data_IF_401018952173
#
_entry.id   IF_401018952173
#
_cell.length_a   1.000
_cell.length_b   1.000
_cell.length_c   1.000
_cell.angle_alpha   90.00
_cell.angle_beta   90.00
_cell.angle_gamma   90.00
#
_symmetry.space_group_name_H-M   'P 1'
#
loop_
_entity.id
_entity.type
_entity.pdbx_description
1 polymer ?
#
# COMPACT_ATOMS: atom_id res chain seq x y z
N UNK A 1 1.75 0.66 -23.83
CA UNK A 1 1.08 0.73 -21.93
C UNK A 1 1.03 1.81 -21.34
N UNK A 2 0.66 2.43 -20.71
CA UNK A 2 1.01 3.68 -19.86
C UNK A 2 1.55 3.05 -18.34
N UNK A 3 2.80 3.07 -17.99
CA UNK A 3 3.28 2.19 -16.85
C UNK A 3 3.45 3.82 -15.47
N UNK A 4 3.52 4.93 -16.16
CA UNK A 4 3.73 6.16 -15.18
C UNK A 4 3.11 7.15 -16.27
N UNK A 5 2.66 8.15 -14.98
CA UNK A 5 2.75 9.70 -15.34
C UNK A 5 2.98 10.71 -14.47
N UNK A 6 3.57 11.65 -15.38
CA UNK A 6 4.33 12.31 -14.36
C UNK A 6 3.65 14.11 -14.96
N UNK A 7 3.24 15.02 -13.92
CA UNK A 7 2.06 16.49 -15.10
C UNK A 7 1.40 17.04 -13.88
N UNK A 8 1.15 17.95 -14.09
CA UNK A 8 0.48 19.27 -13.27
C UNK A 8 -0.93 18.49 -12.49
N UNK A 9 -0.91 18.46 -11.43
CA UNK A 9 -2.72 18.22 -10.80
C UNK A 9 -3.46 19.12 -10.73
N UNK A 10 -4.32 19.04 -11.80
CA UNK A 10 -5.35 19.81 -11.90
C UNK A 10 -6.50 19.56 -10.92
N UNK A 11 -6.66 18.42 -10.60
CA UNK A 11 -8.06 17.69 -10.20
C UNK A 11 -7.83 16.88 -9.21
N UNK A 12 -8.03 16.89 -8.15
CA UNK A 12 -7.61 15.90 -6.66
C UNK A 12 -9.35 15.25 -5.84
N UNK A 13 -9.61 14.45 -6.38
CA UNK A 13 -10.38 13.97 -5.51
C UNK A 13 -10.29 12.77 -4.78
N UNK A 14 -10.96 11.97 -3.51
CA UNK A 14 -10.37 10.86 -2.98
C UNK A 14 -10.33 9.87 -3.32
N UNK A 15 -10.93 9.47 -4.75
CA UNK A 15 -11.05 8.76 -5.57
C UNK A 15 -10.77 8.74 -7.25
N UNK A 16 -10.24 9.88 -7.45
CA UNK A 16 -10.05 10.19 -9.19
C UNK A 16 -9.03 11.49 -9.11
N UNK A 17 -7.34 11.48 -10.22
CA UNK A 17 -7.34 12.85 -10.15
C UNK A 17 -7.06 12.59 -11.62
N UNK A 18 -7.42 13.92 -11.93
CA UNK A 18 -6.63 14.76 -13.41
C UNK A 18 -5.43 15.31 -13.38
N UNK A 19 -4.87 14.51 -14.21
CA UNK A 19 -3.27 15.09 -14.73
C UNK A 19 -3.01 15.67 -15.46
N UNK A 20 -2.17 16.72 -15.70
CA UNK A 20 -2.40 17.46 -17.08
C UNK A 20 -0.90 17.05 -17.13
N UNK A 21 -0.52 16.65 -18.68
CA UNK A 21 0.75 16.30 -19.49
C UNK A 21 0.90 16.80 -20.16
N UNK A 22 1.29 17.87 -20.35
CA UNK A 22 1.50 19.08 -21.63
C UNK A 22 0.08 19.21 -22.50
N UNK A 23 -0.88 19.70 -22.08
CA UNK A 23 -2.34 19.64 -22.33
C UNK A 23 -2.94 19.23 -22.89
N UNK A 24 -2.64 17.50 -22.21
CA UNK A 24 -3.20 16.07 -21.97
C UNK A 24 -3.94 15.91 -20.51
N UNK A 25 -4.96 16.08 -20.59
CA UNK A 25 -5.49 15.65 -19.16
C UNK A 25 -5.64 14.15 -19.09
N UNK A 26 -5.58 13.52 -17.85
CA UNK A 26 -5.46 12.62 -17.96
C UNK A 26 -6.88 11.78 -16.58
N UNK A 27 -7.42 10.89 -16.74
CA UNK A 27 -8.42 10.62 -15.79
C UNK A 27 -7.73 9.45 -14.78
N UNK A 28 -7.72 9.61 -13.78
CA UNK A 28 -6.99 8.43 -13.18
C UNK A 28 -7.53 7.84 -11.79
N UNK A 29 -7.96 7.11 -12.07
CA UNK A 29 -8.51 6.19 -10.01
C UNK A 29 -7.58 5.91 -9.29
N UNK A 30 -7.67 6.35 -7.91
CA UNK A 30 -6.49 5.99 -7.23
C UNK A 30 -7.45 4.86 -6.07
N UNK A 31 -6.58 4.81 -5.23
CA UNK A 31 -6.91 4.33 -3.91
C UNK A 31 -6.82 5.90 -2.51
N UNK A 32 -7.57 5.14 -1.65
CA UNK A 32 -7.34 6.21 -0.33
C UNK A 32 -5.95 6.60 0.14
N UNK A 33 -5.35 4.93 -0.10
CA UNK A 33 -4.47 5.29 0.37
C UNK A 33 -2.78 6.44 -0.34
N UNK A 34 -3.52 5.68 -1.96
CA UNK A 34 -2.83 6.65 -2.42
C UNK A 34 -2.95 8.27 -2.40
N UNK A 35 -4.38 9.03 -2.40
CA UNK A 35 -4.72 10.31 -2.12
C UNK A 35 -4.28 10.36 -0.96
N UNK A 36 -3.42 9.32 0.22
CA UNK A 36 -3.24 10.34 1.49
C UNK A 36 -1.98 10.67 1.09
N UNK A 37 -1.07 9.97 0.83
CA UNK A 37 0.30 9.81 0.05
C UNK A 37 0.67 10.93 -0.70
N UNK A 38 -0.68 11.93 -1.42
CA UNK A 38 -0.33 12.92 -2.32
C UNK A 38 0.17 14.24 -1.28
N UNK A 39 1.13 14.71 -1.79
CA UNK A 39 1.22 15.57 -1.08
C UNK A 39 -0.02 17.07 -1.94
N UNK A 40 0.03 18.16 -1.91
CA UNK A 40 -0.64 19.45 -2.55
C UNK A 40 0.50 20.09 -3.46
N UNK A 41 1.57 18.94 -4.02
CA UNK A 41 1.98 19.47 -5.16
C UNK A 41 2.02 20.04 -6.25
N UNK A 42 2.06 20.83 -6.78
CA UNK A 42 1.50 21.05 -8.19
C UNK A 42 2.13 20.08 -9.28
N UNK A 43 3.17 19.87 -9.14
CA UNK A 43 3.79 18.58 -10.24
C UNK A 43 3.95 17.40 -9.46
N UNK A 44 3.30 16.17 -9.88
CA UNK A 44 2.59 14.51 -9.38
C UNK A 44 3.86 13.64 -10.22
N UNK A 45 4.34 12.68 -9.66
CA UNK A 45 4.35 11.73 -10.61
C UNK A 45 3.67 10.45 -9.69
N UNK A 46 2.90 9.70 -10.66
CA UNK A 46 2.00 8.25 -10.28
C UNK A 46 2.57 7.13 -10.90
N UNK A 47 2.92 6.30 -10.44
CA UNK A 47 2.37 4.67 -11.41
C UNK A 47 1.33 4.32 -11.91
N UNK A 48 1.63 3.60 -12.70
CA UNK A 48 0.07 4.05 -13.59
C UNK A 48 -0.31 2.57 -14.14
N UNK A 49 -1.48 1.65 -14.03
CA UNK A 49 -1.74 0.35 -14.79
C UNK A 49 -2.67 0.82 -15.45
N UNK A 50 -3.01 0.39 -16.75
CA UNK A 50 -3.79 0.96 -17.85
C UNK A 50 -4.84 -0.54 -17.78
N UNK A 51 -6.16 -0.24 -18.03
CA UNK A 51 -6.81 -1.51 -18.05
C UNK A 51 -7.82 -1.17 -19.70
N UNK A 52 -7.42 -2.36 -20.21
CA UNK A 52 -8.30 -1.72 -21.46
C UNK A 52 -9.07 -2.55 -22.09
N UNK A 53 -10.72 -2.32 -22.05
CA UNK A 53 -11.92 -2.79 -22.64
C UNK A 53 -12.34 -2.68 -23.98
N UNK A 54 -13.42 -3.39 -24.10
CA UNK A 54 -14.04 -3.21 -25.78
C UNK A 54 -14.57 -1.82 -25.23
N UNK A 55 -14.92 -1.30 -24.50
CA UNK A 55 -15.73 -0.20 -24.60
C UNK A 55 -15.29 0.89 -23.48
N UNK A 56 -13.64 0.71 -22.62
CA UNK A 56 -13.30 1.72 -21.95
C UNK A 56 -11.89 1.36 -21.45
N UNK A 57 -11.43 2.73 -21.78
CA UNK A 57 -9.82 2.54 -21.13
C UNK A 57 -9.52 3.55 -19.90
N UNK A 58 -9.26 2.29 -18.23
CA UNK A 58 -9.54 2.77 -17.34
C UNK A 58 -8.47 2.63 -17.07
N UNK A 59 -7.17 3.87 -16.36
CA UNK A 59 -6.37 4.16 -15.66
C UNK A 59 -6.52 3.58 -14.10
N UNK A 60 -5.55 3.36 -13.96
CA UNK A 60 -5.40 3.52 -12.22
C UNK A 60 -3.58 3.99 -11.70
N UNK A 61 -3.74 4.86 -11.05
CA UNK A 61 -2.55 5.42 -10.05
C UNK A 61 -2.51 5.16 -9.02
N UNK A 62 -0.89 5.23 -8.77
CA UNK A 62 -0.53 4.80 -7.50
C UNK A 62 0.72 5.73 -6.99
N UNK A 63 1.12 5.92 -5.50
CA UNK A 63 2.44 6.68 -5.31
C UNK A 63 3.19 6.03 -5.57
N UNK A 64 3.21 4.48 -5.03
CA UNK A 64 4.68 3.45 -5.17
C UNK A 64 4.33 2.67 -5.72
N UNK A 65 5.75 1.89 -6.41
CA UNK A 65 5.84 1.30 -7.80
C UNK A 65 5.13 -0.36 -6.74
N UNK A 66 5.45 -0.71 -5.06
CA UNK A 66 5.17 -1.63 -4.67
C UNK A 66 3.24 -1.92 -4.38
N UNK A 67 2.36 -0.48 -4.53
CA UNK A 67 1.29 -0.41 -4.60
C UNK A 67 0.49 -0.86 -5.89
N UNK A 68 1.51 -0.20 -6.69
CA UNK A 68 1.16 -0.68 -8.20
C UNK A 68 1.63 -2.39 -8.24
N UNK A 69 2.18 -2.56 -8.23
CA UNK A 69 3.07 -4.55 -8.49
C UNK A 69 1.81 -5.25 -7.46
N UNK A 70 1.44 -4.74 -6.46
CA UNK A 70 0.23 -5.43 -5.31
C UNK A 70 -0.90 -5.27 -6.00
N UNK A 71 -1.31 -4.24 -6.83
CA UNK A 71 -2.93 -4.30 -7.56
C UNK A 71 -2.65 -5.00 -8.89
N UNK A 72 -1.82 -5.52 -9.89
CA UNK A 72 -2.04 -6.18 -10.22
C UNK A 72 -2.02 -7.73 -10.19
N UNK A 73 -0.96 -7.74 -8.77
CA UNK A 73 -1.01 -9.30 -8.39
C UNK A 73 -2.74 -9.61 -7.72
N UNK A 74 -3.40 -8.67 -7.45
CA UNK A 74 -4.97 -8.32 -6.59
C UNK A 74 -5.97 -8.86 -7.56
N UNK A 75 -5.61 -8.00 -8.86
CA UNK A 75 -6.81 -8.64 -10.10
C UNK A 75 -5.70 -9.48 -11.34
N UNK A 76 -5.13 -10.47 -10.41
CA UNK A 76 -4.85 -11.39 -11.64
C UNK A 76 -5.91 -12.71 -10.71
N UNK A 77 -6.29 -13.03 -9.28
CA UNK A 77 -6.71 -13.67 -8.41
C UNK A 77 -8.36 -13.54 -9.35
N UNK A 78 -8.71 -14.92 -9.44
CA UNK A 78 -10.20 -15.22 -10.06
C UNK A 78 -11.32 -14.70 -9.47
N UNK A 79 -12.37 -13.75 -9.57
CA UNK A 79 -13.12 -12.98 -8.69
C UNK A 79 -12.43 -11.71 -7.94
N UNK A 80 -11.59 -11.22 -8.36
CA UNK A 80 -11.05 -9.65 -8.26
C UNK A 80 -10.70 -8.74 -8.75
N UNK A 81 -12.01 -8.36 -9.45
CA UNK A 81 -11.97 -7.02 -10.48
C UNK A 81 -11.20 -5.65 -10.17
N UNK A 82 -10.72 -4.79 -10.88
CA UNK A 82 -10.20 -3.51 -10.37
C UNK A 82 -10.55 -2.87 -9.35
N UNK A 83 -12.17 -2.64 -9.47
CA UNK A 83 -12.76 -1.88 -8.68
C UNK A 83 -12.52 -2.34 -7.37
N UNK A 84 -12.37 -3.87 -7.14
CA UNK A 84 -12.66 -4.56 -5.52
C UNK A 84 -11.29 -4.63 -5.63
N UNK A 85 -10.26 -4.38 -6.17
CA UNK A 85 -8.38 -4.49 -5.98
C UNK A 85 -8.52 -3.10 -5.35
N UNK A 86 -9.07 -2.18 -5.99
CA UNK A 86 -8.94 -0.58 -5.17
C UNK A 86 -9.63 -0.09 -3.99
N UNK A 87 -10.73 -1.18 -4.01
CA UNK A 87 -11.50 -0.96 -2.28
C UNK A 87 -10.61 -1.36 -1.89
N UNK A 88 -9.66 -2.80 -1.68
CA UNK A 88 -8.95 -3.29 -0.60
C UNK A 88 -7.60 -2.51 -0.32
N UNK A 89 -7.09 -1.91 -1.53
CA UNK A 89 -5.79 -0.66 -1.01
C UNK A 89 -6.59 0.78 -0.79
N UNK A 90 -7.76 1.07 -0.38
CA UNK A 90 -8.43 2.16 -0.20
C UNK A 90 -9.05 1.72 1.33
N UNK A 91 -8.70 0.65 1.75
CA UNK A 91 -9.65 -0.20 3.29
C UNK A 91 -8.36 -0.46 4.11
N UNK A 92 -7.00 -1.23 3.33
CA UNK A 92 -6.12 -1.56 4.12
C UNK A 92 -4.99 -0.65 3.19
N UNK A 93 -3.64 -0.62 3.68
CA UNK A 93 -1.99 -0.45 3.39
C UNK A 93 -1.58 -1.63 2.53
N UNK A 94 -0.77 -1.35 1.41
CA UNK A 94 0.09 -2.42 0.88
C UNK A 94 0.51 -3.70 2.27
N UNK A 95 1.12 -2.96 3.10
CA UNK A 95 2.36 -3.74 4.12
C UNK A 95 1.01 -4.53 4.70
N UNK A 96 -0.33 -4.05 5.28
CA UNK A 96 -1.28 -4.60 5.65
C UNK A 96 -1.80 -5.75 4.99
N UNK A 97 -2.10 -5.87 3.68
CA UNK A 97 -2.54 -6.65 2.90
C UNK A 97 -1.47 -7.65 2.92
N UNK A 98 -0.18 -7.57 2.75
CA UNK A 98 1.03 -8.23 2.31
C UNK A 98 1.02 -9.09 3.57
N UNK A 99 1.03 -8.42 4.74
CA UNK A 99 0.78 -8.99 6.36
C UNK A 99 -0.04 -10.22 6.06
N UNK A 100 -1.87 -9.56 5.99
CA UNK A 100 -2.34 -10.61 6.02
C UNK A 100 -2.50 -11.76 5.13
N UNK A 101 -1.79 -11.64 3.90
CA UNK A 101 -2.23 -12.75 3.37
C UNK A 101 -0.70 -13.98 3.89
N UNK A 102 0.54 -13.13 4.24
CA UNK A 102 1.37 -14.40 4.50
C UNK A 102 1.49 -14.82 6.03
N UNK A 103 -0.26 -14.05 7.27
CA UNK A 103 -0.18 -14.60 7.89
C UNK A 103 -1.61 -15.40 7.94
N UNK A 104 -1.83 -15.94 6.54
CA UNK A 104 -2.84 -16.55 6.09
C UNK A 104 -4.53 -15.99 6.93
N UNK A 105 -4.44 -14.67 7.42
CA UNK A 105 -5.66 -13.54 7.88
C UNK A 105 -6.81 -13.48 7.12
N UNK A 106 -7.54 -14.46 6.79
CA UNK A 106 -8.60 -14.76 5.93
C UNK A 106 -9.72 -13.75 6.65
N UNK A 107 -9.86 -13.67 8.17
CA UNK A 107 -10.94 -12.72 8.48
C UNK A 107 -10.86 -11.17 8.26
N UNK A 108 -9.13 -10.86 7.91
CA UNK A 108 -8.96 -9.89 7.67
C UNK A 108 -9.23 -9.17 6.62
N UNK A 109 -9.04 -9.66 5.19
CA UNK A 109 -9.34 -9.69 4.04
C UNK A 109 -10.45 -9.78 3.91
N UNK A 110 -11.57 -10.81 4.24
CA UNK A 110 -13.00 -10.74 4.41
C UNK A 110 -13.86 -9.62 4.77
N UNK A 111 -13.25 -8.41 5.74
CA UNK A 111 -13.52 -7.45 6.31
C UNK A 111 -13.76 -6.97 5.59
N UNK A 112 -12.87 -7.01 4.28
CA UNK A 112 -12.80 -5.49 3.52
C UNK A 112 -14.28 -6.00 2.12
N UNK A 113 -14.98 -4.48 2.01
CA UNK A 113 -16.39 -4.62 1.22
C UNK A 113 -16.26 -5.04 0.11
N UNK A 114 -16.84 -5.91 -0.54
CA UNK A 114 -16.98 -6.70 -1.69
C UNK A 114 -16.17 -8.48 -1.49
N UNK A 115 -15.11 -8.12 -0.59
CA UNK A 115 -14.28 -9.46 -0.61
C UNK A 115 -15.92 -10.98 0.42
N UNK A 116 -15.91 -11.70 -0.46
CA UNK A 116 -16.93 -13.06 0.24
C UNK A 116 -15.58 -14.07 0.80
N UNK A 117 -15.88 -14.88 1.56
CA UNK A 117 -14.60 -16.02 2.54
C UNK A 117 -14.05 -16.48 1.19
N UNK A 118 -15.05 -17.20 0.13
CA UNK A 118 -14.15 -17.75 -0.82
C UNK A 118 -13.50 -17.28 -1.75
N UNK A 119 -13.74 -15.73 -1.79
CA UNK A 119 -12.24 -14.67 -2.23
C UNK A 119 -11.72 -14.64 -1.60
N UNK A 120 -11.68 -14.09 -0.28
CA UNK A 120 -10.40 -14.02 0.80
C UNK A 120 -9.67 -15.34 1.00
N UNK A 121 -10.35 -16.62 1.02
CA UNK A 121 -9.58 -17.86 0.77
C UNK A 121 -8.64 -17.90 -0.50
N UNK A 122 -9.46 -17.77 -1.70
CA UNK A 122 -8.38 -17.86 -3.02
C UNK A 122 -6.89 -16.54 -2.85
N UNK A 123 -7.89 -15.27 -2.50
CA UNK A 123 -6.56 -14.31 -2.58
C UNK A 123 -5.23 -14.95 -1.86
N UNK A 124 -5.77 -15.33 -0.75
CA UNK A 124 -4.63 -15.85 0.12
C UNK A 124 -3.60 -16.83 -0.53
N UNK A 125 -4.41 -18.13 -0.70
CA UNK A 125 -4.15 -19.30 -1.16
C UNK A 125 -3.36 -19.01 -2.93
N UNK A 126 -3.37 -17.41 -3.85
CA UNK A 126 -2.70 -17.54 -5.10
C UNK A 126 -1.86 -16.55 -5.07
N UNK A 127 -1.95 -15.98 -4.43
CA UNK A 127 -0.84 -14.82 -3.86
C UNK A 127 0.64 -15.02 -2.92
N UNK A 128 0.17 -15.72 -1.82
CA UNK A 128 1.26 -16.40 -0.75
C UNK A 128 2.50 -16.14 -0.97
N UNK A 129 2.69 -16.80 -2.38
CA UNK A 129 4.03 -16.98 -2.74
C UNK A 129 5.08 -15.83 -3.27
N UNK A 130 3.86 -15.22 -4.43
CA UNK A 130 3.78 -13.85 -4.97
C UNK A 130 3.94 -12.38 -4.22
N UNK A 131 3.70 -12.24 -3.42
CA UNK A 131 3.43 -11.42 -2.37
C UNK A 131 5.08 -11.26 -1.31
N UNK A 132 5.66 -12.16 -1.30
CA UNK A 132 6.79 -12.54 -1.21
C UNK A 132 8.34 -11.63 -1.96
N UNK A 133 8.02 -12.12 -3.36
CA UNK A 133 9.02 -10.97 -3.70
C UNK A 133 8.92 -9.24 -3.63
N UNK A 134 7.82 -8.91 -3.21
CA UNK A 134 7.41 -7.90 -3.15
C UNK A 134 7.97 -7.15 -2.32
N UNK A 135 7.96 -7.49 -0.99
CA UNK A 135 9.10 -7.19 0.16
C UNK A 135 10.28 -6.97 -0.24
N UNK A 136 11.30 -7.33 -1.36
CA UNK A 136 12.33 -7.27 -1.75
C UNK A 136 12.70 -6.15 -2.16
N UNK A 137 11.22 -5.32 -3.63
CA UNK A 137 11.40 -4.38 -4.14
C UNK A 137 11.43 -2.68 -3.49
N UNK A 138 10.98 -2.71 -2.27
CA UNK A 138 10.72 -1.91 -1.70
C UNK A 138 11.57 -1.61 -0.16
N UNK A 139 12.46 -0.60 -0.96
CA UNK A 139 13.66 0.13 -0.14
C UNK A 139 13.38 0.49 1.33
N UNK A 140 11.96 1.11 1.41
CA UNK A 140 12.24 1.80 2.63
C UNK A 140 11.35 1.10 3.66
N UNK A 141 10.94 0.23 2.95
CA UNK A 141 9.94 -1.09 4.19
C UNK A 141 11.17 -1.65 4.61
N UNK A 142 12.04 -2.23 3.67
CA UNK A 142 13.38 -2.56 4.44
C UNK A 142 14.52 -2.16 5.23
N UNK A 143 14.39 -0.96 4.95
CA UNK A 143 15.17 -0.02 6.47
C UNK A 143 14.57 -0.47 7.69
N UNK A 144 13.46 -0.35 7.83
CA UNK A 144 12.82 -0.63 9.14
C UNK A 144 12.79 -2.33 9.80
N UNK A 145 12.48 -2.86 8.63
CA UNK A 145 12.76 -4.43 8.70
C UNK A 145 13.71 -5.13 9.03
N UNK A 146 14.65 -4.20 8.15
CA UNK A 146 16.45 -5.00 8.54
C UNK A 146 16.64 -4.22 9.49
N UNK A 147 16.97 -3.04 10.21
CA UNK A 147 16.90 -2.57 11.44
C UNK A 147 16.77 -3.06 12.75
N UNK A 148 15.46 -3.79 12.68
CA UNK A 148 14.93 -4.91 13.54
C UNK A 148 15.34 -5.78 13.32
N UNK A 149 15.82 -6.62 12.76
CA UNK A 149 16.09 -7.62 12.36
C UNK A 149 17.59 -7.76 12.49
N UNK A 150 18.31 -6.99 12.22
CA UNK A 150 20.17 -6.73 12.38
C UNK A 150 19.69 -6.20 14.10
N UNK A 151 18.89 -5.79 14.58
CA UNK A 151 18.86 -5.22 16.02
C UNK A 151 18.32 -6.62 16.89
N UNK A 152 17.81 -7.26 16.38
CA UNK A 152 17.53 -8.86 16.93
C UNK A 152 18.74 -9.61 16.94
N UNK A 153 19.12 -9.50 15.92
CA UNK A 153 20.41 -10.28 15.58
C UNK A 153 21.86 -10.15 16.82
N UNK A 154 22.28 -8.89 16.41
CA UNK A 154 22.82 -7.96 17.71
C UNK A 154 22.82 -8.35 18.86
N UNK A 155 22.27 -8.10 19.12
CA UNK A 155 20.76 -8.68 20.87
C UNK A 155 21.58 -10.36 20.97
N UNK A 156 20.95 -11.24 19.96
CA UNK A 156 21.54 -12.61 20.31
C UNK A 156 22.54 -12.68 20.57
N UNK A 157 23.68 -12.06 19.79
CA UNK A 157 24.98 -12.47 19.95
C UNK A 157 25.80 -11.58 21.30
N UNK A 158 24.37 -10.77 21.69
CA UNK A 158 24.79 -10.41 23.26
C UNK A 158 24.48 -11.50 24.44
N UNK A 159 23.83 -12.39 23.59
CA UNK A 159 23.33 -13.62 24.51
C UNK A 159 21.89 -13.33 24.99
N UNK A 160 21.34 -12.68 24.32
CA UNK A 160 19.90 -12.32 24.94
C UNK A 160 19.20 -13.30 23.96
N UNK A 161 18.38 -13.99 24.58
CA UNK A 161 17.05 -14.70 23.70
C UNK A 161 15.89 -14.32 22.91
N UNK A 162 16.18 -14.51 21.54
CA UNK A 162 15.32 -14.46 20.19
C UNK A 162 13.80 -13.72 20.42
N UNK A 163 13.24 -14.39 21.72
CA UNK A 163 12.18 -14.48 22.41
C UNK A 163 11.81 -13.13 23.09
N UNK A 164 12.48 -12.76 23.41
CA UNK A 164 12.73 -11.65 24.26
C UNK A 164 13.16 -10.85 23.63
N UNK A 165 14.42 -10.39 23.39
CA UNK A 165 14.71 -9.55 21.81
C UNK A 165 13.29 -8.91 20.90
N UNK A 166 12.52 -10.18 20.26
CA UNK A 166 11.47 -9.60 19.39
C UNK A 166 10.29 -8.96 20.03
N UNK A 167 9.90 -9.10 21.27
CA UNK A 167 9.14 -9.02 22.11
C UNK A 167 9.33 -7.50 22.37
N UNK A 168 10.67 -6.99 23.02
CA UNK A 168 11.03 -5.61 22.70
C UNK A 168 11.03 -4.74 21.68
N UNK A 169 11.69 -5.63 20.46
CA UNK A 169 12.14 -4.77 19.17
C UNK A 169 10.36 -4.32 18.90
N UNK A 170 9.34 -5.48 19.02
CA UNK A 170 8.18 -5.23 18.13
C UNK A 170 7.38 -3.84 19.03
N UNK A 171 7.62 -4.23 20.90
CA UNK A 171 7.21 -3.19 21.44
C UNK A 171 7.56 -1.73 21.30
N UNK A 172 8.62 -1.23 21.25
CA UNK A 172 9.32 -0.21 20.91
C UNK A 172 9.28 0.13 19.52
N UNK A 173 8.97 -0.14 18.15
CA UNK A 173 7.69 -0.51 17.28
C UNK A 173 6.76 0.21 17.46
N UNK A 174 5.89 -0.53 18.59
CA UNK A 174 4.08 0.28 18.58
C UNK A 174 4.66 1.36 19.04
N UNK A 175 5.60 1.74 20.13
CA UNK A 175 5.45 3.47 20.66
C UNK A 175 5.99 4.18 19.78
N UNK A 176 6.97 3.79 18.93
CA UNK A 176 7.14 4.43 17.94
C UNK A 176 5.70 5.66 16.89
N UNK A 177 5.14 4.14 16.56
CA UNK A 177 4.08 4.59 15.64
C UNK A 177 2.60 5.12 16.58
N UNK A 178 2.90 5.03 17.84
CA UNK A 178 2.09 6.07 18.56
C UNK A 178 2.53 7.71 18.22
N UNK A 179 3.93 7.51 18.88
CA UNK A 179 4.66 8.65 18.27
C UNK A 179 4.63 9.49 17.47
N UNK A 180 4.48 9.11 16.50
CA UNK A 180 4.53 9.35 15.07
C UNK A 180 2.82 10.02 14.66
N UNK A 181 1.78 9.48 15.31
CA UNK A 181 0.23 9.73 15.26
C UNK A 181 0.12 10.74 16.45
N UNK A 182 0.57 10.68 17.03
CA UNK A 182 0.58 12.30 18.36
C UNK A 182 1.34 13.26 17.68
N UNK A 183 2.55 13.14 16.71
CA UNK A 183 3.33 14.82 16.40
C UNK A 183 2.72 15.08 15.09
N UNK A 184 2.19 13.83 14.52
CA UNK A 184 1.31 14.23 13.17
C UNK A 184 0.09 15.04 13.77
N UNK A 185 -0.75 14.79 14.59
CA UNK A 185 -2.06 15.10 15.54
C UNK A 185 -1.72 16.41 15.78
N UNK A 186 -0.77 17.05 16.42
CA UNK A 186 -0.39 18.26 17.42
C UNK A 186 -0.02 18.70 16.09
N UNK A 187 0.69 18.41 15.17
CA UNK A 187 0.91 19.42 13.62
C UNK A 187 -0.13 20.10 13.22
N UNK A 188 -1.07 19.23 12.35
CA UNK A 188 -2.33 19.35 12.21
C UNK A 188 -3.22 20.47 13.30
N UNK A 189 -3.03 20.38 14.50
CA UNK A 189 -3.74 21.07 15.61
C UNK A 189 -3.07 22.71 15.50
N UNK A 190 -1.32 22.92 15.37
CA UNK A 190 -0.89 24.26 15.13
C UNK A 190 -1.04 24.53 13.53
N UNK A 191 -1.30 23.80 13.14
CA UNK A 191 -1.74 24.55 11.24
C UNK A 191 -2.82 24.95 10.77
N UNK A 192 -4.21 24.00 11.58
CA UNK A 192 -5.77 24.57 11.11
C UNK A 192 -6.27 24.48 12.18
N UNK A 193 -5.16 25.13 13.68
CA UNK A 193 -6.19 25.61 14.56
C UNK A 193 -5.84 27.28 15.17
#
# INVERSE_FOLDING_TARGET
MITQIKGRLVEKSPTELVVDCNGVGYSINISLNTFSQLNDEENIKLFTHLIVKEDSHTLFGFSTKSERELFKLLISVSGVGASTARTMLSSLTPVEIISSINNEDVNSVQSIKGIGSKTAQRIILELKDKVLSLESDDSQIQMISKDADEAITALEVLGYSRKQTSKIVNQIKSELKEIEKSVVSKVIKVTFG
#
